data_IF_865226045546
#
_entry.id   IF_865226045546
#
_cell.length_a   1.000
_cell.length_b   1.000
_cell.length_c   1.000
_cell.angle_alpha   90.00
_cell.angle_beta   90.00
_cell.angle_gamma   90.00
#
_symmetry.space_group_name_H-M   'P 1'
#
loop_
_entity.id
_entity.type
_entity.pdbx_description
1 polymer ?
#
# COMPACT_ATOMS: atom_id res chain seq x y z
N UNK A 1 -49.14 -37.72 20.21
CA UNK A 1 -48.83 -38.61 21.13
C UNK A 1 -47.56 -38.31 22.19
N UNK A 2 -48.07 -37.88 24.10
CA UNK A 2 -46.92 -36.97 24.50
C UNK A 2 -45.88 -37.98 24.83
N UNK A 3 -45.14 -37.30 25.61
CA UNK A 3 -44.22 -37.43 26.96
C UNK A 3 -43.03 -36.50 27.78
N UNK A 4 -44.12 -35.26 28.62
CA UNK A 4 -43.05 -34.99 29.20
C UNK A 4 -42.31 -35.75 30.44
N UNK A 5 -41.20 -34.94 30.22
CA UNK A 5 -40.64 -34.70 31.42
C UNK A 5 -39.93 -34.18 32.40
N UNK A 6 -40.58 -34.38 33.98
CA UNK A 6 -40.29 -32.60 34.28
C UNK A 6 -39.21 -33.28 35.90
N UNK A 7 -38.66 -31.78 35.60
CA UNK A 7 -37.96 -31.26 37.74
C UNK A 7 -36.79 -32.97 38.29
N UNK A 8 -36.02 -32.33 38.89
CA UNK A 8 -36.01 -32.25 40.20
C UNK A 8 -34.87 -31.12 40.33
N UNK A 9 -35.41 -29.99 41.29
CA UNK A 9 -34.77 -28.81 42.55
C UNK A 9 -33.80 -29.89 43.64
N UNK A 10 -33.01 -29.69 43.49
CA UNK A 10 -32.33 -29.67 45.47
C UNK A 10 -31.61 -28.70 45.95
N UNK A 11 -32.03 -28.22 46.62
CA UNK A 11 -31.51 -26.78 47.47
C UNK A 11 -30.55 -27.89 48.58
N UNK A 12 -29.45 -27.25 48.61
CA UNK A 12 -28.57 -27.67 50.05
C UNK A 12 -28.60 -26.14 51.19
N UNK A 13 -28.97 -25.43 51.99
CA UNK A 13 -28.44 -24.48 52.74
C UNK A 13 -27.18 -25.55 53.80
N UNK A 14 -26.05 -24.47 53.71
CA UNK A 14 -25.29 -24.65 54.83
C UNK A 14 -24.42 -23.26 54.91
N UNK A 15 -24.42 -23.16 56.41
CA UNK A 15 -24.35 -21.81 57.41
C UNK A 15 -23.15 -21.80 57.63
N UNK A 16 -22.39 -20.14 57.91
CA UNK A 16 -21.28 -20.00 57.72
C UNK A 16 -20.55 -20.34 59.28
N UNK A 17 -19.23 -20.73 59.05
CA UNK A 17 -18.06 -20.82 59.80
C UNK A 17 -17.56 -19.67 60.03
N UNK A 18 -17.78 -19.46 61.54
CA UNK A 18 -17.01 -17.90 62.02
C UNK A 18 -16.02 -18.58 62.47
N UNK A 19 -14.74 -17.94 61.62
CA UNK A 19 -12.93 -18.14 62.32
C UNK A 19 -12.80 -16.55 63.28
N UNK A 20 -11.95 -16.55 64.15
CA UNK A 20 -11.50 -15.60 64.89
C UNK A 20 -10.68 -14.66 64.31
N UNK A 21 -10.58 -13.33 64.28
CA UNK A 21 -10.08 -12.23 63.72
C UNK A 21 -8.35 -12.19 64.95
N UNK A 22 -7.68 -12.54 63.85
CA UNK A 22 -6.32 -11.87 64.40
C UNK A 22 -5.55 -10.94 64.13
N UNK A 23 -5.61 -9.88 64.67
CA UNK A 23 -4.64 -8.91 64.05
C UNK A 23 -3.76 -8.63 64.32
N UNK A 24 -2.92 -8.49 62.94
CA UNK A 24 -1.30 -8.97 62.37
C UNK A 24 -1.15 -7.14 61.96
N UNK A 25 -0.39 -6.59 62.61
CA UNK A 25 -0.07 -5.06 62.20
C UNK A 25 1.31 -5.29 62.07
N UNK A 26 1.32 -5.54 60.60
CA UNK A 26 2.80 -5.51 59.67
C UNK A 26 2.62 -4.26 58.59
N UNK A 27 3.66 -3.60 58.80
CA UNK A 27 4.14 -2.16 57.95
C UNK A 27 4.07 -2.08 56.58
N UNK A 28 3.57 -1.36 56.11
CA UNK A 28 3.25 -0.63 55.06
C UNK A 28 4.86 0.06 54.35
N UNK A 29 5.49 -0.75 53.89
CA UNK A 29 6.39 -1.08 53.47
C UNK A 29 5.92 -0.04 51.70
N UNK A 30 5.87 1.02 51.63
CA UNK A 30 5.64 1.50 50.09
C UNK A 30 6.65 1.37 49.37
N UNK A 31 6.60 0.35 48.66
CA UNK A 31 7.48 0.34 47.28
C UNK A 31 6.63 1.30 46.33
N UNK A 32 7.31 2.48 46.27
CA UNK A 32 6.91 3.26 44.96
C UNK A 32 7.79 2.59 43.70
N UNK A 33 6.75 1.69 43.61
CA UNK A 33 6.86 0.78 41.76
C UNK A 33 7.14 2.27 40.71
N UNK A 34 8.15 2.58 40.55
CA UNK A 34 7.86 3.66 39.55
C UNK A 34 7.36 2.99 38.10
N UNK A 35 6.16 3.55 37.87
CA UNK A 35 5.85 3.09 36.46
C UNK A 35 6.48 3.20 35.64
N UNK A 36 7.67 2.91 34.97
CA UNK A 36 8.67 3.31 33.75
C UNK A 36 7.18 2.76 32.65
N UNK A 37 6.51 3.97 32.03
CA UNK A 37 5.91 4.05 31.07
C UNK A 37 7.21 3.86 30.03
N UNK A 38 7.32 3.01 29.47
CA UNK A 38 8.14 2.68 28.27
C UNK A 38 8.01 3.41 27.52
N UNK A 39 8.11 4.28 27.36
CA UNK A 39 7.78 5.28 26.17
C UNK A 39 8.57 4.41 25.13
N UNK A 40 7.85 3.86 23.87
CA UNK A 40 8.50 3.06 22.90
C UNK A 40 8.90 4.52 21.83
N UNK A 41 10.13 4.51 22.03
CA UNK A 41 11.11 5.68 21.60
C UNK A 41 10.53 5.79 20.21
N UNK A 42 10.06 6.65 19.54
CA UNK A 42 9.76 6.66 18.43
C UNK A 42 11.03 6.77 17.63
N UNK A 43 10.82 5.84 16.67
CA UNK A 43 12.12 5.58 15.12
C UNK A 43 12.74 7.48 15.16
N UNK A 44 13.98 7.17 14.90
CA UNK A 44 15.05 8.92 14.75
C UNK A 44 14.99 8.83 13.19
N UNK A 45 14.63 7.78 12.32
CA UNK A 45 14.00 7.58 11.06
C UNK A 45 13.03 7.97 10.33
N UNK A 46 12.72 8.83 9.78
CA UNK A 46 11.21 9.84 9.84
C UNK A 46 11.41 8.70 8.41
N UNK A 47 9.64 8.45 8.28
CA UNK A 47 9.32 8.19 6.70
C UNK A 47 8.30 9.36 5.73
N UNK A 48 9.06 9.37 5.23
CA UNK A 48 9.11 10.26 4.08
C UNK A 48 7.95 9.82 2.85
N UNK A 49 6.38 9.72 2.93
CA UNK A 49 5.46 8.94 1.39
C UNK A 49 5.54 10.05 0.76
N UNK A 50 5.98 9.09 -0.74
CA UNK A 50 5.81 10.37 -1.49
C UNK A 50 4.81 9.33 -2.68
N UNK A 51 3.67 10.61 -2.98
CA UNK A 51 2.41 10.00 -4.00
C UNK A 51 2.10 10.98 -4.84
N UNK A 52 1.15 10.64 -6.00
CA UNK A 52 0.82 11.20 -6.85
C UNK A 52 -0.19 12.20 -6.38
N UNK A 53 -0.65 12.24 -5.78
CA UNK A 53 -1.94 13.24 -5.04
C UNK A 53 -2.96 13.25 -6.47
N UNK A 54 -3.97 13.78 -5.52
CA UNK A 54 -5.35 14.21 -6.93
C UNK A 54 -6.36 14.52 -6.11
N UNK A 55 -7.72 14.33 -5.90
CA UNK A 55 -8.87 14.73 -5.50
C UNK A 55 -8.56 14.20 -3.95
N UNK A 56 -9.48 15.03 -3.08
CA UNK A 56 -9.57 14.97 -1.72
C UNK A 56 -9.37 13.70 -0.90
N UNK A 57 -10.64 12.65 -1.05
CA UNK A 57 -11.28 11.48 -1.53
C UNK A 57 -9.80 10.63 -2.15
N UNK A 58 -8.79 10.63 -2.44
CA UNK A 58 -7.63 10.10 -3.49
C UNK A 58 -6.98 10.11 -2.20
N UNK A 59 -6.02 11.42 -1.37
CA UNK A 59 -5.29 11.51 -0.26
C UNK A 59 -5.55 10.77 0.56
N UNK A 60 -6.89 11.49 1.06
CA UNK A 60 -7.50 10.63 2.19
C UNK A 60 -6.98 8.54 2.54
N UNK A 61 -7.29 8.55 1.21
CA UNK A 61 -6.89 7.49 1.18
C UNK A 61 -5.00 6.66 1.58
N UNK A 62 -4.77 7.89 0.69
CA UNK A 62 -3.26 7.60 0.82
C UNK A 62 -3.19 7.78 2.76
N UNK A 63 -3.28 9.09 3.46
CA UNK A 63 -2.80 9.30 4.27
C UNK A 63 -3.73 8.06 5.69
N UNK A 64 -4.64 7.26 4.78
CA UNK A 64 -4.92 6.66 6.35
C UNK A 64 -4.63 5.06 6.07
N UNK A 65 -3.55 5.01 4.97
CA UNK A 65 -2.64 4.05 4.69
C UNK A 65 -1.72 3.98 5.24
N UNK A 66 -1.08 5.07 5.97
CA UNK A 66 -0.36 5.37 6.79
C UNK A 66 -0.22 5.43 8.31
N UNK A 67 -1.54 5.55 8.75
CA UNK A 67 -2.28 6.22 10.05
C UNK A 67 -1.11 5.31 11.37
N UNK A 68 -1.85 4.12 10.89
CA UNK A 68 -0.99 2.69 11.95
C UNK A 68 0.57 3.30 11.59
N UNK A 69 0.82 4.13 10.99
CA UNK A 69 2.94 3.82 10.84
C UNK A 69 3.35 4.82 11.63
N UNK A 70 2.23 5.94 11.98
CA UNK A 70 2.57 7.10 13.00
C UNK A 70 2.58 6.66 14.87
N UNK A 71 2.33 5.55 14.83
CA UNK A 71 2.20 5.21 16.59
C UNK A 71 4.09 4.84 16.42
N UNK A 72 4.66 4.75 15.41
CA UNK A 72 5.35 3.99 15.75
C UNK A 72 7.29 4.69 14.83
N UNK A 73 6.91 5.48 13.78
CA UNK A 73 7.73 6.80 13.16
C UNK A 73 7.11 8.05 12.96
N UNK A 74 8.17 8.85 12.50
CA UNK A 74 7.36 10.11 12.26
C UNK A 74 7.05 10.00 10.59
N UNK A 75 6.06 10.40 10.28
CA UNK A 75 5.24 10.51 9.13
C UNK A 75 5.08 11.50 8.67
N UNK A 76 5.67 12.15 7.24
CA UNK A 76 5.30 12.84 6.26
C UNK A 76 4.89 12.80 4.59
N UNK A 77 4.13 13.17 4.44
CA UNK A 77 3.54 12.79 2.98
C UNK A 77 3.68 14.03 2.02
N UNK A 78 4.47 13.99 0.96
CA UNK A 78 4.48 14.66 -0.41
C UNK A 78 3.20 14.01 -1.54
N UNK A 79 2.31 15.07 -1.56
CA UNK A 79 1.88 15.12 -2.69
C UNK A 79 2.24 15.56 -4.09
N UNK A 80 2.10 15.13 -5.37
CA UNK A 80 2.65 15.71 -6.82
C UNK A 80 4.07 15.32 -7.67
N UNK A 81 4.02 13.92 -7.45
CA UNK A 81 5.00 13.26 -8.86
C UNK A 81 6.40 14.04 -8.63
N UNK A 82 6.83 13.84 -7.73
CA UNK A 82 8.29 14.50 -7.61
C UNK A 82 7.94 15.81 -7.68
N UNK A 83 7.55 16.88 -7.08
CA UNK A 83 7.86 17.89 -6.64
C UNK A 83 8.39 18.74 -6.16
N UNK A 84 9.47 19.40 -6.04
CA UNK A 84 10.44 19.78 -5.17
C UNK A 84 9.86 20.68 -3.87
N UNK A 85 9.06 21.16 -4.27
CA UNK A 85 8.28 22.30 -3.23
C UNK A 85 7.41 21.22 -2.35
N UNK A 86 6.77 20.06 -2.48
CA UNK A 86 6.03 19.51 -1.65
C UNK A 86 7.23 18.69 -0.54
N UNK A 87 8.26 18.07 -1.39
CA UNK A 87 9.07 17.27 -1.23
C UNK A 87 9.52 17.86 0.11
N UNK A 88 10.29 18.66 -0.54
CA UNK A 88 10.94 19.65 0.58
C UNK A 88 9.95 19.87 2.13
N UNK A 89 8.65 20.76 1.34
CA UNK A 89 7.87 20.95 2.99
C UNK A 89 7.66 19.65 3.97
N UNK A 90 7.92 18.09 3.14
CA UNK A 90 7.54 16.92 3.76
C UNK A 90 8.95 16.68 4.67
N UNK A 91 9.99 17.05 4.23
CA UNK A 91 11.20 16.70 4.71
C UNK A 91 11.21 17.67 6.10
N UNK A 92 10.69 18.92 5.74
CA UNK A 92 11.39 20.19 6.88
C UNK A 92 10.25 19.59 8.59
N UNK A 93 9.12 18.91 7.73
CA UNK A 93 7.98 18.32 8.53
C UNK A 93 8.34 17.12 9.37
N UNK A 94 9.75 16.30 8.90
CA UNK A 94 9.95 15.39 9.44
C UNK A 94 10.91 15.66 10.22
N UNK A 95 11.73 16.81 9.94
CA UNK A 95 12.70 17.35 10.77
C UNK A 95 11.96 17.87 12.18
N UNK A 96 11.32 18.58 11.89
CA UNK A 96 11.13 19.31 12.97
C UNK A 96 9.84 17.99 13.78
N UNK A 97 9.53 17.55 13.71
CA UNK A 97 9.07 15.79 14.34
C UNK A 97 10.21 15.15 14.74
N UNK A 98 11.83 15.89 14.63
CA UNK A 98 12.92 15.34 15.13
C UNK A 98 13.80 13.92 15.02
N UNK A 99 12.89 13.77 13.45
CA UNK A 99 14.01 12.53 12.26
C UNK A 99 15.03 13.10 12.18
N UNK A 100 16.42 12.21 12.47
CA UNK A 100 17.52 12.43 12.64
C UNK A 100 17.81 12.14 10.92
N UNK A 101 16.91 11.28 10.48
CA UNK A 101 17.70 10.95 8.80
C UNK A 101 16.16 10.42 8.46
N UNK A 102 16.13 10.21 7.12
CA UNK A 102 14.82 10.04 6.30
C UNK A 102 14.85 9.08 5.33
N UNK A 103 14.13 7.72 5.45
CA UNK A 103 13.89 6.96 4.56
C UNK A 103 12.69 7.66 3.33
N UNK A 104 12.53 8.19 2.64
CA UNK A 104 11.86 7.89 1.05
C UNK A 104 11.49 6.59 0.75
N UNK A 105 9.68 6.71 0.52
CA UNK A 105 9.29 5.97 0.26
C UNK A 105 7.80 6.33 -0.98
N UNK A 106 8.71 5.53 -1.80
CA UNK A 106 7.60 6.32 -3.32
C UNK A 106 6.16 5.35 -3.74
N UNK A 107 5.20 5.73 -3.19
CA UNK A 107 3.84 5.31 -3.11
C UNK A 107 3.75 5.40 -4.84
N UNK A 108 3.96 4.08 -5.84
CA UNK A 108 3.95 4.49 -7.40
C UNK A 108 3.89 2.97 -7.68
N UNK A 109 2.62 2.77 -8.75
CA UNK A 109 2.48 1.98 -9.58
C UNK A 109 3.73 1.03 -9.78
N UNK A 110 4.69 1.60 -10.52
CA UNK A 110 5.90 0.95 -10.99
C UNK A 110 7.02 1.81 -10.31
N UNK A 111 8.50 1.04 -9.80
CA UNK A 111 9.12 1.04 -9.31
C UNK A 111 10.13 2.34 -10.29
N UNK A 112 9.80 2.34 -11.38
CA UNK A 112 10.38 3.36 -12.20
C UNK A 112 9.88 4.40 -12.34
N UNK A 113 8.67 4.60 -12.15
CA UNK A 113 8.16 5.94 -11.56
C UNK A 113 8.68 7.44 -10.98
N UNK A 114 9.23 8.24 -11.75
CA UNK A 114 9.75 9.58 -10.85
C UNK A 114 10.77 9.14 -10.41
N UNK A 115 11.61 8.21 -10.27
CA UNK A 115 12.60 7.58 -9.46
C UNK A 115 14.42 8.54 -9.74
N UNK A 116 14.54 8.85 -11.09
CA UNK A 116 15.68 9.75 -11.09
C UNK A 116 14.95 11.26 -10.80
N UNK A 117 14.26 11.55 -10.83
CA UNK A 117 13.75 12.88 -10.81
C UNK A 117 13.72 13.10 -9.48
N UNK A 118 13.28 11.87 -8.63
CA UNK A 118 13.59 11.89 -6.62
C UNK A 118 14.58 11.90 -6.25
N UNK A 119 15.13 10.91 -6.95
CA UNK A 119 16.87 10.91 -6.57
C UNK A 119 17.59 12.24 -6.80
N UNK A 120 17.67 12.49 -8.15
CA UNK A 120 18.23 13.93 -8.40
C UNK A 120 17.97 15.33 -7.49
N UNK A 121 16.30 15.20 -6.74
CA UNK A 121 16.20 15.99 -6.04
C UNK A 121 16.58 16.07 -4.20
N UNK A 122 16.41 14.82 -4.20
CA UNK A 122 17.24 14.08 -2.36
C UNK A 122 19.35 14.11 -2.93
N UNK A 123 19.95 14.53 -3.96
CA UNK A 123 21.05 14.87 -4.46
C UNK A 123 21.68 13.21 -4.22
N UNK A 124 21.14 12.53 -4.64
CA UNK A 124 21.45 11.25 -4.95
C UNK A 124 21.98 10.57 -5.77
N UNK A 125 21.44 11.42 -7.10
CA UNK A 125 22.06 11.42 -8.01
C UNK A 125 22.82 12.80 -8.52
N UNK A 126 23.34 12.84 -8.98
CA UNK A 126 24.16 13.91 -9.57
C UNK A 126 24.08 14.80 -10.71
N UNK A 127 23.13 14.41 -11.81
CA UNK A 127 22.50 14.83 -12.90
C UNK A 127 20.97 14.87 -12.94
N UNK A 128 20.43 16.03 -13.41
CA UNK A 128 19.38 16.13 -13.67
C UNK A 128 18.62 15.30 -14.17
N UNK A 129 17.51 14.53 -14.56
CA UNK A 129 17.08 13.57 -15.48
C UNK A 129 17.16 14.06 -16.62
N UNK A 130 17.57 14.08 -18.32
CA UNK A 130 16.77 14.43 -18.89
C UNK A 130 15.45 13.77 -19.27
N UNK A 131 14.79 14.75 -20.06
CA UNK A 131 13.53 14.56 -20.93
C UNK A 131 12.50 14.92 -20.17
N UNK A 132 10.84 14.76 -20.58
CA UNK A 132 9.72 15.85 -20.25
C UNK A 132 10.27 14.92 -18.86
N UNK A 133 10.15 16.36 -17.49
CA UNK A 133 9.95 15.90 -16.18
C UNK A 133 8.54 16.71 -15.84
N UNK A 134 7.44 16.45 -14.78
CA UNK A 134 6.35 17.23 -14.70
C UNK A 134 6.68 18.41 -14.05
N UNK A 135 7.75 18.60 -13.08
CA UNK A 135 8.53 20.30 -12.75
C UNK A 135 10.01 20.06 -12.94
N UNK A 136 10.47 21.48 -12.95
CA UNK A 136 11.45 21.84 -12.83
C UNK A 136 12.23 21.01 -12.28
N UNK A 137 13.45 20.31 -12.50
CA UNK A 137 14.33 19.40 -11.87
C UNK A 137 15.49 20.33 -10.61
N UNK A 138 14.94 20.21 -9.49
CA UNK A 138 16.03 21.14 -8.59
C UNK A 138 16.01 20.44 -7.28
N UNK A 139 17.48 19.85 -6.76
CA UNK A 139 17.89 19.41 -5.36
C UNK A 139 17.21 20.33 -4.40
N UNK A 140 17.11 19.76 -3.47
CA UNK A 140 16.60 20.07 -1.90
C UNK A 140 17.36 20.72 -1.28
N UNK A 141 17.27 21.55 0.17
CA UNK A 141 18.56 21.36 1.01
C UNK A 141 17.80 20.58 2.17
N UNK A 142 19.58 19.85 2.09
CA UNK A 142 19.32 18.61 3.22
C UNK A 142 20.19 18.80 4.15
N UNK A 143 19.31 19.26 5.50
CA UNK A 143 19.56 18.83 6.41
C UNK A 143 20.13 17.25 7.24
N UNK A 144 19.59 16.47 7.02
CA UNK A 144 19.77 15.40 7.14
C UNK A 144 20.20 14.08 6.51
N UNK A 145 20.45 12.90 7.17
CA UNK A 145 21.37 11.89 5.50
C UNK A 145 19.34 11.62 5.27
N UNK A 146 19.20 11.10 3.89
CA UNK A 146 18.65 10.26 3.36
C UNK A 146 18.82 9.41 2.27
N UNK A 147 18.07 8.36 2.16
CA UNK A 147 18.08 6.85 1.33
C UNK A 147 16.43 7.18 1.05
N UNK A 148 16.29 6.21 -0.84
CA UNK A 148 15.83 6.29 -1.38
C UNK A 148 14.67 5.02 -1.93
N UNK A 149 13.70 4.48 -1.47
CA UNK A 149 13.20 3.50 -2.15
C UNK A 149 13.33 3.08 -3.49
N UNK A 150 13.32 1.66 -4.20
CA UNK A 150 13.61 1.67 -5.70
C UNK A 150 12.57 1.06 -5.75
N UNK A 151 11.55 0.18 -5.61
CA UNK A 151 10.57 -0.72 -5.44
C UNK A 151 9.19 0.01 -5.73
N UNK A 152 8.27 -0.54 -6.57
CA UNK A 152 6.54 -0.63 -7.09
C UNK A 152 6.16 -1.29 -6.31
N UNK A 153 4.50 -0.90 -6.61
CA UNK A 153 3.58 -2.50 -5.99
C UNK A 153 3.48 -3.06 -7.09
N UNK A 154 4.04 -3.41 -8.62
CA UNK A 154 4.25 -4.19 -9.32
C UNK A 154 5.21 -5.08 -9.26
N UNK A 155 6.33 -4.38 -8.29
CA UNK A 155 7.21 -5.86 -7.61
C UNK A 155 7.13 -6.04 -6.27
N UNK A 156 5.59 -5.89 -5.63
CA UNK A 156 5.68 -6.87 -4.62
C UNK A 156 4.12 -7.66 -4.41
N UNK A 157 4.68 -8.68 -4.43
CA UNK A 157 4.21 -9.45 -4.40
C UNK A 157 2.68 -9.91 -3.16
N UNK A 158 2.80 -9.09 -2.14
CA UNK A 158 1.49 -9.05 -1.99
C UNK A 158 0.50 -8.12 -2.42
N UNK A 159 0.50 -7.62 -3.56
CA UNK A 159 -0.49 -7.34 -4.50
C UNK A 159 -1.28 -8.26 -4.66
N UNK A 160 -0.25 -9.52 -5.28
CA UNK A 160 -1.39 -10.39 -5.45
C UNK A 160 -2.31 -10.85 -5.15
N UNK A 161 -2.38 -10.97 -3.73
CA UNK A 161 -3.45 -11.45 -2.49
C UNK A 161 -4.68 -10.79 -2.93
N UNK A 162 -4.26 -9.09 -3.00
CA UNK A 162 -5.48 -8.01 -3.44
C UNK A 162 -6.23 -8.65 -4.63
N UNK A 163 -5.42 -8.50 -5.85
CA UNK A 163 -5.97 -8.88 -6.87
C UNK A 163 -7.07 -10.50 -7.06
N UNK A 164 -6.32 -11.58 -6.16
CA UNK A 164 -7.05 -12.89 -5.81
C UNK A 164 -8.34 -12.33 -5.41
N UNK A 165 -8.41 -11.54 -3.68
CA UNK A 165 -9.39 -11.27 -3.08
C UNK A 165 -10.54 -10.52 -3.69
N UNK A 166 -10.12 -9.96 -5.19
CA UNK A 166 -11.00 -8.86 -5.51
C UNK A 166 -11.85 -9.71 -6.28
N UNK A 167 -10.63 -10.74 -7.19
CA UNK A 167 -11.58 -11.83 -8.40
C UNK A 167 -12.59 -12.76 -7.93
N UNK A 168 -12.49 -13.12 -6.34
CA UNK A 168 -13.15 -14.10 -5.41
C UNK A 168 -14.22 -13.53 -5.58
N UNK A 169 -14.44 -12.38 -4.55
CA UNK A 169 -15.08 -11.13 -4.17
C UNK A 169 -16.20 -11.05 -4.92
N UNK A 170 -16.10 -10.57 -6.31
CA UNK A 170 -17.00 -10.64 -7.37
C UNK A 170 -17.24 -11.99 -8.29
N UNK A 171 -16.99 -12.92 -7.76
CA UNK A 171 -17.11 -13.74 -9.07
C UNK A 171 -18.46 -14.52 -8.35
N UNK A 172 -19.10 -15.34 -9.44
CA UNK A 172 -20.44 -16.22 -8.95
C UNK A 172 -20.19 -17.62 -9.85
N UNK A 173 -19.59 -17.55 -10.26
CA UNK A 173 -19.20 -18.69 -11.87
C UNK A 173 -18.27 -18.56 -12.09
N UNK A 174 -16.94 -19.20 -11.31
CA UNK A 174 -15.59 -18.83 -12.00
C UNK A 174 -15.37 -19.28 -13.08
N UNK A 175 -15.85 -20.61 -13.85
CA UNK A 175 -15.92 -21.57 -14.68
C UNK A 175 -16.36 -20.85 -16.10
N UNK A 176 -17.44 -19.64 -15.79
CA UNK A 176 -17.82 -18.85 -16.56
C UNK A 176 -17.67 -17.34 -16.60
N UNK A 177 -16.59 -17.05 -16.21
CA UNK A 177 -15.91 -16.04 -15.79
C UNK A 177 -14.17 -15.94 -16.67
N UNK A 178 -14.10 -14.36 -16.92
CA UNK A 178 -12.72 -14.23 -17.28
C UNK A 178 -12.52 -13.18 -16.39
N UNK A 179 -11.40 -13.12 -16.39
CA UNK A 179 -10.77 -11.95 -15.80
C UNK A 179 -9.82 -10.81 -16.24
N UNK A 180 -9.94 -9.69 -16.16
CA UNK A 180 -9.00 -8.67 -17.04
C UNK A 180 -8.67 -7.67 -16.32
N UNK A 181 -7.40 -7.90 -15.86
CA UNK A 181 -6.75 -6.81 -14.41
C UNK A 181 -6.00 -5.49 -15.93
N UNK A 182 -6.83 -4.30 -15.55
CA UNK A 182 -6.02 -3.36 -16.51
C UNK A 182 -5.22 -2.10 -15.32
N UNK A 183 -4.07 -2.17 -16.04
CA UNK A 183 -3.17 -0.82 -15.16
C UNK A 183 -3.45 0.44 -16.00
N UNK A 184 -2.76 1.62 -15.78
CA UNK A 184 -2.83 2.77 -16.66
C UNK A 184 -1.77 2.90 -17.57
N UNK A 185 -0.54 1.83 -17.06
CA UNK A 185 0.26 1.83 -18.54
C UNK A 185 1.26 3.27 -18.72
N UNK A 186 2.50 3.08 -18.74
CA UNK A 186 3.64 3.92 -19.28
C UNK A 186 3.29 4.35 -20.79
N UNK A 187 4.32 5.83 -21.48
CA UNK A 187 3.92 6.05 -22.70
C UNK A 187 5.08 5.33 -23.42
N UNK A 188 6.27 4.99 -22.87
CA UNK A 188 7.26 3.96 -23.49
C UNK A 188 7.21 2.63 -23.68
N UNK A 189 7.39 1.63 -24.94
CA UNK A 189 6.31 0.56 -25.38
C UNK A 189 6.90 -0.28 -24.41
N UNK A 190 8.82 -0.22 -24.26
CA UNK A 190 9.34 -1.75 -23.54
C UNK A 190 9.13 -1.20 -22.22
N UNK A 191 8.98 0.13 -21.54
CA UNK A 191 8.49 0.34 -20.06
C UNK A 191 7.15 -0.38 -19.88
N UNK A 192 6.54 -0.51 -21.04
CA UNK A 192 4.71 -1.24 -20.92
C UNK A 192 4.47 -2.50 -21.06
N UNK A 193 5.66 -2.94 -21.90
CA UNK A 193 5.98 -4.49 -21.64
C UNK A 193 6.56 -5.03 -20.37
N UNK A 194 7.17 -4.28 -19.48
CA UNK A 194 7.94 -4.65 -18.05
C UNK A 194 6.43 -4.48 -17.27
N UNK A 195 6.18 -3.74 -17.60
CA UNK A 195 3.92 -3.17 -16.55
C UNK A 195 3.05 -5.20 -16.75
N UNK A 196 3.29 -4.61 -17.98
CA UNK A 196 2.45 -6.14 -18.30
C UNK A 196 3.05 -7.23 -17.79
N UNK A 197 3.88 -7.61 -18.06
CA UNK A 197 5.04 -8.95 -17.59
C UNK A 197 5.04 -8.81 -15.96
N UNK A 198 5.02 -7.75 -16.03
CA UNK A 198 5.03 -8.33 -13.89
C UNK A 198 3.43 -7.98 -13.27
N UNK A 199 2.39 -7.42 -14.02
CA UNK A 199 1.32 -7.95 -13.60
C UNK A 199 0.67 -9.37 -14.15
N UNK A 200 1.05 -9.76 -14.99
CA UNK A 200 0.65 -11.13 -15.51
C UNK A 200 1.73 -11.97 -13.84
N UNK A 201 3.13 -11.68 -14.06
CA UNK A 201 3.53 -12.40 -12.77
C UNK A 201 2.33 -12.30 -11.20
N UNK A 202 1.85 -11.07 -11.29
CA UNK A 202 0.99 -11.23 -9.79
C UNK A 202 -0.27 -12.01 -10.08
N UNK A 203 -0.90 -11.84 -11.43
CA UNK A 203 -1.98 -12.55 -12.11
C UNK A 203 -1.76 -13.96 -11.71
N UNK A 204 -0.68 -14.74 -12.09
CA UNK A 204 -0.43 -16.29 -11.59
C UNK A 204 -0.97 -16.73 -10.41
N UNK A 205 -1.18 -16.13 -9.03
CA UNK A 205 -1.90 -16.71 -7.97
C UNK A 205 -3.23 -16.72 -8.50
N UNK A 206 -4.04 -15.63 -9.04
CA UNK A 206 -5.31 -15.98 -9.61
C UNK A 206 -5.25 -16.97 -10.66
N UNK A 207 -4.26 -17.08 -11.32
CA UNK A 207 -4.66 -18.72 -11.64
C UNK A 207 -4.26 -20.06 -10.98
N UNK A 208 -3.54 -19.33 -9.85
CA UNK A 208 -3.51 -20.70 -9.58
C UNK A 208 -4.71 -21.01 -8.34
N UNK A 209 -5.25 -20.09 -7.79
CA UNK A 209 -6.22 -20.72 -6.46
C UNK A 209 -7.77 -19.84 -7.12
N UNK A 210 -7.99 -19.65 -8.53
CA UNK A 210 -9.31 -19.53 -8.30
C UNK A 210 -9.49 -20.31 -10.20
N UNK A 211 -10.57 -21.08 -10.39
CA UNK A 211 -10.86 -21.91 -11.65
C UNK A 211 -11.23 -20.95 -12.60
N UNK A 212 -10.81 -19.64 -12.89
CA UNK A 212 -11.78 -19.14 -14.00
C UNK A 212 -11.31 -19.39 -15.26
N UNK A 213 -12.09 -18.99 -16.30
CA UNK A 213 -12.37 -19.48 -17.93
C UNK A 213 -11.08 -18.72 -18.14
N UNK A 214 -10.25 -17.20 -18.01
CA UNK A 214 -9.39 -17.00 -18.28
C UNK A 214 -8.72 -15.53 -17.42
N UNK A 215 -7.54 -15.50 -17.23
CA UNK A 215 -6.92 -14.29 -16.33
C UNK A 215 -6.08 -13.59 -17.40
N UNK A 216 -6.55 -12.68 -17.73
CA UNK A 216 -5.61 -11.68 -18.52
C UNK A 216 -5.44 -10.33 -18.12
N UNK A 217 -4.20 -9.68 -18.49
CA UNK A 217 -3.43 -8.68 -18.32
C UNK A 217 -3.44 -7.33 -19.70
N UNK A 218 -3.40 -6.16 -18.92
CA UNK A 218 -3.36 -5.26 -19.63
C UNK A 218 -3.19 -3.83 -19.24
N UNK A 219 -2.67 -2.81 -20.03
CA UNK A 219 -2.77 -1.32 -19.57
C UNK A 219 -3.91 -0.33 -20.82
N UNK A 220 -4.28 0.53 -20.01
CA UNK A 220 -4.87 1.56 -20.76
C UNK A 220 -4.16 2.99 -21.54
N UNK A 221 -2.96 2.76 -20.90
CA UNK A 221 -1.93 3.99 -21.73
C UNK A 221 -3.20 5.13 -21.73
N UNK A 222 -3.21 5.55 -20.00
CA UNK A 222 -4.26 6.62 -20.06
C UNK A 222 -3.75 7.89 -21.10
N UNK A 223 -2.10 8.42 -20.80
CA UNK A 223 -2.14 9.74 -20.88
C UNK A 223 -1.48 9.91 -22.58
N UNK A 224 -1.71 9.05 -23.03
CA UNK A 224 -0.43 8.67 -24.67
C UNK A 224 -1.85 8.40 -25.46
N UNK A 225 -2.89 9.50 -25.88
CA UNK A 225 -4.02 9.58 -26.86
C UNK A 225 -3.96 8.18 -27.42
N UNK A 226 -2.91 8.31 -28.75
CA UNK A 226 -3.19 7.47 -29.55
C UNK A 226 -2.63 6.07 -29.44
N UNK A 227 -2.02 5.74 -28.20
CA UNK A 227 -1.85 4.31 -27.31
C UNK A 227 -3.03 4.10 -26.59
N UNK A 228 -3.83 5.20 -25.96
CA UNK A 228 -4.69 4.67 -25.63
C UNK A 228 -5.80 4.67 -26.39
N UNK A 229 -6.19 4.92 -27.37
CA UNK A 229 -7.26 5.08 -28.62
C UNK A 229 -6.81 3.40 -28.96
N UNK A 230 -5.98 2.54 -29.27
CA UNK A 230 -5.56 1.34 -29.41
C UNK A 230 -5.83 0.30 -28.43
N UNK A 231 -5.45 0.54 -27.22
CA UNK A 231 -5.81 -0.43 -25.85
C UNK A 231 -7.48 -0.09 -25.56
N UNK A 232 -8.10 1.06 -25.68
CA UNK A 232 -9.87 0.94 -25.53
C UNK A 232 -10.55 -0.42 -26.44
N UNK A 233 -9.79 0.42 -28.06
CA UNK A 233 -10.48 -0.74 -29.10
C UNK A 233 -9.82 -2.28 -28.32
N UNK A 234 -8.90 -2.79 -27.94
CA UNK A 234 -8.89 -4.54 -27.91
C UNK A 234 -9.24 -4.73 -26.26
N UNK A 235 -9.17 -3.84 -25.36
CA UNK A 235 -9.71 -3.79 -24.04
C UNK A 235 -11.44 -4.23 -24.44
N UNK A 236 -12.25 -3.21 -25.25
CA UNK A 236 -13.57 -3.23 -25.27
C UNK A 236 -13.74 -4.90 -26.09
N UNK A 237 -12.82 -4.71 -27.56
CA UNK A 237 -13.30 -6.22 -28.45
C UNK A 237 -13.34 -7.25 -27.28
N UNK A 238 -12.68 -7.54 -26.53
CA UNK A 238 -11.84 -8.82 -25.05
C UNK A 238 -13.62 -9.07 -24.85
N UNK A 239 -13.47 -7.88 -23.74
CA UNK A 239 -15.37 -7.76 -23.45
C UNK A 239 -16.79 -8.11 -24.04
N UNK A 240 -16.59 -7.62 -25.32
CA UNK A 240 -17.48 -8.01 -26.12
C UNK A 240 -17.35 -9.65 -26.63
N UNK A 241 -16.27 -10.03 -27.15
CA UNK A 241 -15.97 -12.06 -26.90
C UNK A 241 -16.62 -12.55 -26.41
N UNK A 242 -16.21 -12.20 -24.79
CA UNK A 242 -16.51 -12.59 -23.39
C UNK A 242 -17.85 -12.97 -23.41
N UNK A 243 -18.74 -11.96 -23.55
CA UNK A 243 -20.07 -11.98 -23.93
C UNK A 243 -20.25 -12.59 -24.91
N UNK A 244 -19.85 -12.35 -26.15
CA UNK A 244 -20.76 -13.29 -27.26
C UNK A 244 -20.47 -14.60 -27.23
N UNK A 245 -19.24 -15.33 -26.45
CA UNK A 245 -19.12 -16.63 -25.69
C UNK A 245 -20.15 -16.85 -24.41
N UNK A 246 -21.02 -15.88 -23.68
CA UNK A 246 -21.72 -16.25 -23.06
C UNK A 246 -21.35 -16.21 -21.83
N UNK A 247 -19.62 -15.68 -21.33
CA UNK A 247 -19.14 -15.22 -20.32
C UNK A 247 -18.87 -14.32 -19.68
N UNK A 248 -18.92 -13.92 -18.42
CA UNK A 248 -18.79 -12.56 -17.82
C UNK A 248 -17.52 -12.32 -17.30
N UNK A 249 -17.48 -10.49 -18.26
CA UNK A 249 -15.61 -10.23 -17.70
C UNK A 249 -15.85 -9.94 -16.33
N UNK A 250 -14.75 -10.02 -15.09
CA UNK A 250 -14.33 -9.31 -14.78
C UNK A 250 -13.35 -8.06 -14.27
N UNK A 251 -13.60 -7.17 -14.13
CA UNK A 251 -12.80 -6.01 -14.58
C UNK A 251 -11.99 -5.70 -13.30
N UNK A 252 -10.91 -5.81 -12.84
CA UNK A 252 -9.92 -5.43 -11.83
C UNK A 252 -8.89 -4.34 -11.79
N UNK A 253 -9.32 -3.32 -11.42
CA UNK A 253 -8.03 -2.00 -11.45
C UNK A 253 -6.80 -2.20 -11.17
N UNK A 254 -5.69 -2.49 -11.66
CA UNK A 254 -4.52 -2.05 -11.03
C UNK A 254 -3.57 -0.70 -10.96
N UNK A 255 -4.54 -0.16 -10.46
CA UNK A 255 -4.49 1.56 -9.44
C UNK A 255 -4.44 1.21 -8.22
N UNK A 256 -3.78 2.67 -7.56
CA UNK A 256 -3.74 2.67 -6.44
C UNK A 256 -5.44 3.17 -5.76
N UNK A 257 -5.84 3.87 -6.22
CA UNK A 257 -7.33 3.93 -5.92
C UNK A 257 -8.17 4.42 -7.01
N UNK A 258 -9.50 3.59 -6.38
CA UNK A 258 -10.43 3.81 -7.38
C UNK A 258 -10.32 2.99 -8.58
N UNK A 259 -11.72 3.16 -9.51
CA UNK A 259 -11.82 2.44 -10.59
C UNK A 259 -11.34 3.42 -12.09
N UNK A 260 -11.17 4.31 -11.42
CA UNK A 260 -10.18 5.25 -12.99
C UNK A 260 -11.31 5.84 -13.82
N UNK A 261 -10.73 5.81 -15.28
CA UNK A 261 -11.84 6.36 -16.52
C UNK A 261 -12.41 5.02 -17.42
N UNK A 262 -11.87 3.85 -16.16
CA UNK A 262 -12.48 2.44 -17.07
C UNK A 262 -13.93 2.21 -17.08
N UNK A 263 -14.27 2.74 -16.08
CA UNK A 263 -16.07 2.76 -16.55
C UNK A 263 -16.19 3.47 -17.97
N UNK A 264 -15.66 4.79 -18.30
CA UNK A 264 -16.18 5.16 -19.49
C UNK A 264 -15.71 4.42 -20.66
N UNK A 265 -14.54 4.04 -20.53
CA UNK A 265 -13.74 3.08 -21.75
C UNK A 265 -14.39 1.79 -21.47
N UNK A 266 -15.91 1.25 -20.96
CA UNK A 266 -16.35 0.23 -20.65
C UNK A 266 -17.86 0.50 -20.85
N UNK A 267 -18.47 1.46 -20.66
CA UNK A 267 -19.37 1.87 -21.05
C UNK A 267 -20.64 1.56 -22.14
N UNK A 268 -21.55 0.84 -21.69
CA UNK A 268 -22.46 0.18 -22.85
C UNK A 268 -22.26 -1.29 -23.09
N UNK A 269 -21.00 -1.48 -22.38
CA UNK A 269 -20.32 -3.11 -22.57
C UNK A 269 -20.94 -3.98 -21.11
N UNK A 270 -21.34 -5.39 -20.86
CA UNK A 270 -21.65 -5.83 -19.67
C UNK A 270 -20.44 -6.55 -18.83
N UNK A 271 -20.17 -6.31 -17.95
CA UNK A 271 -18.92 -6.77 -17.25
C UNK A 271 -19.44 -6.57 -15.77
N UNK A 272 -18.74 -6.97 -15.02
CA UNK A 272 -18.43 -7.06 -13.60
C UNK A 272 -17.07 -6.29 -12.95
N UNK A 273 -17.33 -5.11 -12.30
CA UNK A 273 -16.03 -4.55 -11.38
C UNK A 273 -16.64 -4.03 -9.72
N UNK A 274 -15.92 -3.96 -8.89
CA UNK A 274 -15.89 -2.88 -7.99
C UNK A 274 -15.27 -1.40 -8.38
N UNK A 275 -15.19 -0.75 -7.22
CA UNK A 275 -15.20 0.91 -7.53
C UNK A 275 -13.37 1.16 -7.28
N UNK A 276 -13.13 -0.11 -6.33
CA UNK A 276 -11.74 0.25 -5.75
C UNK A 276 -10.67 0.09 -6.66
N UNK A 277 -9.51 0.47 -6.15
CA UNK A 277 -8.00 0.24 -6.34
C UNK A 277 -7.39 -0.70 -5.31
N UNK A 278 -6.21 -0.74 -5.56
CA UNK A 278 -5.32 -1.51 -3.96
C UNK A 278 -5.63 -0.47 -3.06
N UNK A 279 -5.79 0.31 -2.69
CA UNK A 279 -6.86 1.03 -1.89
C UNK A 279 -8.31 0.74 -2.02
N UNK A 280 -9.08 0.69 -0.32
CA UNK A 280 -7.98 0.54 1.05
C UNK A 280 -7.53 -1.24 0.79
N UNK A 281 -6.60 -1.09 1.37
CA UNK A 281 -6.18 -2.68 1.73
C UNK A 281 -5.08 -2.51 2.58
N UNK A 282 -4.68 -3.37 3.98
CA UNK A 282 -4.25 -3.23 4.73
C UNK A 282 -2.54 -3.65 4.28
N UNK A 283 -2.91 -4.42 3.18
CA UNK A 283 -1.18 -5.51 2.44
C UNK A 283 -0.28 -3.71 1.76
N UNK A 284 -1.13 -3.17 1.34
CA UNK A 284 -0.41 -1.86 0.95
C UNK A 284 0.20 -0.80 2.17
N UNK A 285 -0.28 -0.78 3.27
CA UNK A 285 0.29 -0.39 4.19
C UNK A 285 1.47 -1.36 4.84
N UNK A 286 1.50 -2.44 4.94
CA UNK A 286 2.49 -3.69 5.08
C UNK A 286 3.74 -3.57 3.97
N UNK A 287 3.38 -2.87 2.91
CA UNK A 287 4.37 -2.50 1.60
C UNK A 287 4.77 -1.61 1.80
N UNK A 288 4.27 -0.56 2.51
CA UNK A 288 4.85 1.02 2.78
C UNK A 288 6.08 0.67 4.10
N UNK A 289 5.44 -0.22 4.85
CA UNK A 289 6.11 -0.67 6.06
C UNK A 289 7.58 -1.39 5.72
N UNK A 290 7.50 -2.45 5.04
CA UNK A 290 8.52 -3.22 4.21
C UNK A 290 9.77 -2.29 3.27
N UNK A 291 9.29 -1.10 3.11
CA UNK A 291 10.39 -0.67 1.87
C UNK A 291 10.70 0.43 2.78
N UNK A 292 9.91 1.48 4.00
CA UNK A 292 10.83 1.98 4.99
C UNK A 292 11.89 0.83 5.49
N UNK A 293 11.20 -0.03 5.99
CA UNK A 293 12.39 -0.85 6.78
C UNK A 293 13.55 -1.25 6.17
N UNK A 294 13.60 -1.88 4.92
CA UNK A 294 14.48 -1.85 3.81
C UNK A 294 15.51 -0.79 3.67
N UNK A 295 14.52 0.37 3.44
CA UNK A 295 15.74 2.08 3.13
C UNK A 295 15.79 2.52 4.50
N UNK A 296 15.49 2.27 5.92
CA UNK A 296 16.08 2.56 6.50
C UNK A 296 17.43 2.20 6.71
N UNK A 297 17.37 0.48 6.74
CA UNK A 297 18.86 -0.42 7.20
C UNK A 297 19.56 0.05 6.21
N UNK A 298 19.49 0.57 4.71
CA UNK A 298 20.46 1.22 3.72
C UNK A 298 21.22 2.21 4.57
N UNK A 299 20.01 3.32 5.46
CA UNK A 299 20.63 4.81 6.17
C UNK A 299 21.39 3.82 6.99
N UNK A 300 21.59 3.03 7.96
CA UNK A 300 22.23 2.65 8.83
C UNK A 300 23.28 2.24 8.55
N UNK A 301 23.84 1.48 7.57
CA UNK A 301 24.99 1.00 6.99
C UNK A 301 25.50 2.08 5.97
N UNK A 302 25.09 3.05 5.43
CA UNK A 302 25.69 4.15 4.98
C UNK A 302 26.41 4.77 6.41
N UNK A 303 25.90 5.04 7.49
CA UNK A 303 26.44 5.62 8.40
C UNK A 303 27.79 4.84 9.58
N UNK A 304 27.43 3.79 9.90
CA UNK A 304 28.91 2.56 10.14
C UNK A 304 29.31 2.82 9.37
N UNK A 305 29.79 2.76 7.99
CA UNK A 305 31.08 2.55 7.12
C UNK A 305 31.70 4.26 6.99
N UNK A 306 30.64 4.97 7.31
CA UNK A 306 31.42 6.73 7.26
C UNK A 306 32.45 6.77 8.39
N UNK A 307 32.13 5.84 9.74
CA UNK A 307 32.45 6.24 11.07
C UNK A 307 33.87 5.80 10.33
N UNK A 308 34.07 4.12 9.73
CA UNK A 308 35.24 3.20 9.69
C UNK A 308 36.13 3.77 8.95
N UNK A 309 35.78 4.99 8.25
CA UNK A 309 36.77 5.42 7.31
C UNK A 309 37.67 6.76 7.67
N UNK A 310 36.97 7.02 8.67
CA UNK A 310 37.73 8.02 9.87
C UNK A 310 38.82 8.12 11.27
N UNK A 311 38.61 7.30 11.42
CA UNK A 311 39.54 6.18 12.53
C UNK A 311 40.74 5.20 11.86
#
# INVERSE_FOLDING_TARGET
THSLFRLSLNKRFNQPLLIPMRVFLLGILCFLAGSGSSQSSQSEVGLLLMAHGGTETWNGAVEESVASLRADMPVSIAFGMANPATLQTALDDLISQGAKSVAVVRLFVSGESFLKETAYSFQLEAHAPSGHSMHEPRVLDLSVPVSLSAGGLLDAQLMAGILVDRAINLSIDSSKESILIVGHGPGDDAENERWVSKMDHLAESIREDGDFHSVNVSTLREDWTGKREAAEIELQAFVRDEAAAGRTVIIIPFRLFGFGPYAEVFDGLSYRADSLGLLPDQRVTEWIRSQYMSTKETLIHSETMNHQSHD
#
